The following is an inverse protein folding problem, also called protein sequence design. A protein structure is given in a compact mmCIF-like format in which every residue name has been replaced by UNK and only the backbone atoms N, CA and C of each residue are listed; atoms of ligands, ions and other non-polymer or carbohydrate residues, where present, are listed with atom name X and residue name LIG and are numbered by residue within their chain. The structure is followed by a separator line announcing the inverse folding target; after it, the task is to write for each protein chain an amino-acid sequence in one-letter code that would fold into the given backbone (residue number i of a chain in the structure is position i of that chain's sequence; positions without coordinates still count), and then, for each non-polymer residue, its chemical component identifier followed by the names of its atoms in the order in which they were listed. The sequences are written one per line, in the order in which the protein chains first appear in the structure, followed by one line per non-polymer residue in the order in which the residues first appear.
data_IF_213191000416
#
_entry.id   IF_213191000416
#
_cell.length_a   1.000
_cell.length_b   1.000
_cell.length_c   1.000
_cell.angle_alpha   90.00
_cell.angle_beta   90.00
_cell.angle_gamma   90.00
#
_symmetry.space_group_name_H-M   'P 1'
#
loop_
_entity.id
_entity.type
_entity.pdbx_description
1 polymer ?
#
# COMPACT_ATOMS: atom_id res chain seq x y z
N UNK A 1 10.46 15.19 -1.01
CA UNK A 1 10.37 15.00 -2.01
C UNK A 1 9.22 13.85 -2.74
N UNK A 2 8.22 13.78 -3.31
CA UNK A 2 7.34 12.79 -3.69
C UNK A 2 7.74 11.37 -3.92
N UNK A 3 8.00 10.88 -3.07
CA UNK A 3 8.56 9.30 -3.17
C UNK A 3 7.03 8.68 -3.40
N UNK A 4 6.67 7.51 -4.45
CA UNK A 4 5.16 7.04 -4.26
C UNK A 4 5.29 5.50 -3.48
N UNK A 5 4.47 5.76 -2.03
CA UNK A 5 4.78 4.58 -1.49
C UNK A 5 2.82 3.91 -1.20
N UNK A 6 3.56 2.59 -1.23
CA UNK A 6 1.79 1.55 -1.68
C UNK A 6 1.91 1.11 -0.10
N UNK A 7 0.89 1.00 0.04
CA UNK A 7 -0.08 0.16 1.49
C UNK A 7 -0.75 -0.70 0.99
N UNK A 8 -0.80 -1.66 1.58
CA UNK A 8 -1.97 -2.85 1.10
C UNK A 8 -2.02 -3.79 3.02
N UNK A 9 -2.84 -3.10 3.34
CA UNK A 9 -3.77 -4.01 4.78
C UNK A 9 -5.00 -4.30 4.64
N UNK A 10 -5.20 -5.20 4.87
CA UNK A 10 -6.77 -5.27 5.12
C UNK A 10 -7.35 -4.76 6.86
N UNK A 11 -6.93 -4.45 7.30
CA UNK A 11 -7.17 -3.67 8.62
C UNK A 11 -6.79 -2.55 8.30
N UNK A 12 -8.50 -1.67 8.39
CA UNK A 12 -8.72 -0.40 8.06
C UNK A 12 -7.40 0.99 9.34
N UNK A 13 -7.80 0.45 10.14
CA UNK A 13 -7.14 1.13 11.28
C UNK A 13 -5.64 1.40 10.73
N UNK A 14 -5.13 0.09 10.87
CA UNK A 14 -3.49 0.33 10.65
C UNK A 14 -2.88 0.62 9.01
N UNK A 15 -3.64 0.72 8.03
CA UNK A 15 -3.56 1.15 6.74
C UNK A 15 -3.84 2.76 7.43
N UNK A 16 -5.11 2.75 7.54
CA UNK A 16 -5.18 4.41 7.71
C UNK A 16 -3.90 5.84 8.12
N UNK A 17 -4.22 4.69 9.50
CA UNK A 17 -2.79 5.02 10.59
C UNK A 17 -1.25 5.61 9.95
N UNK A 18 -0.66 4.42 8.99
CA UNK A 18 0.56 4.76 8.28
C UNK A 18 0.38 5.48 7.03
N UNK A 19 -0.86 5.33 6.44
CA UNK A 19 -1.07 6.63 5.56
C UNK A 19 -0.49 7.82 6.11
N UNK A 20 -1.27 8.16 7.11
CA UNK A 20 -1.21 9.48 8.09
C UNK A 20 0.18 10.03 8.06
N UNK A 21 0.72 8.62 8.68
CA UNK A 21 2.14 9.24 9.39
C UNK A 21 3.28 9.91 7.92
N UNK A 22 2.85 8.54 6.74
CA UNK A 22 3.68 8.99 5.39
C UNK A 22 3.46 10.40 4.60
N UNK A 23 1.68 10.81 4.98
CA UNK A 23 1.32 12.11 4.16
C UNK A 23 2.77 12.88 4.99
N UNK A 24 2.40 13.23 6.38
CA UNK A 24 2.93 13.98 7.09
C UNK A 24 4.35 14.39 6.73
N UNK A 25 5.07 13.23 6.74
CA UNK A 25 6.61 13.68 6.18
C UNK A 25 7.05 13.85 4.32
N UNK A 26 5.53 14.21 3.37
CA UNK A 26 5.85 14.46 2.38
C UNK A 26 5.57 13.45 1.23
N UNK A 27 5.55 11.92 1.86
CA UNK A 27 5.04 11.05 0.49
C UNK A 27 4.25 11.05 -0.21
N UNK A 28 3.75 10.68 -1.25
CA UNK A 28 2.43 10.13 -1.96
C UNK A 28 2.17 8.78 -1.33
N UNK A 29 1.27 8.78 -1.52
CA UNK A 29 0.86 7.19 -0.45
C UNK A 29 -0.37 6.91 -1.55
N UNK A 30 -0.44 5.36 -1.84
CA UNK A 30 -1.48 4.62 -2.52
C UNK A 30 -1.90 3.62 -1.53
N UNK A 31 -3.14 3.77 -0.76
CA UNK A 31 -3.55 2.57 0.13
C UNK A 31 -4.53 1.94 -0.81
N UNK A 32 -4.82 0.44 0.05
CA UNK A 32 -5.56 -0.26 -0.42
C UNK A 32 -5.74 -1.31 0.52
N UNK A 33 -6.94 -2.01 0.85
CA UNK A 33 -7.35 -3.15 1.57
C UNK A 33 -7.55 -4.32 1.29
N UNK A 34 -6.90 -4.70 -0.27
CA UNK A 34 -7.18 -5.79 -0.61
C UNK A 34 -5.58 -6.24 -1.50
N UNK A 35 -5.38 -7.09 -2.30
CA UNK A 35 -4.53 -7.35 -3.09
C UNK A 35 -4.59 -7.24 -4.25
N UNK A 36 -5.77 -7.48 -4.44
CA UNK A 36 -6.30 -7.56 -6.37
C UNK A 36 -6.25 -5.71 -6.73
N UNK A 37 -6.73 -5.24 -6.01
CA UNK A 37 -6.39 -3.87 -6.05
C UNK A 37 -5.46 -2.85 -5.91
N UNK A 38 -4.59 -3.56 -5.70
CA UNK A 38 -3.12 -3.00 -5.02
C UNK A 38 -2.53 -3.83 -6.53
N UNK A 39 -2.72 -5.05 -6.84
CA UNK A 39 -1.84 -5.07 -7.72
C UNK A 39 -1.78 -4.79 -9.49
N UNK A 40 -3.42 -3.79 -9.04
CA UNK A 40 -3.38 -2.74 -10.61
C UNK A 40 -3.10 -1.86 -10.16
N UNK A 41 -2.82 -1.23 -8.75
CA UNK A 41 -2.17 0.21 -8.81
C UNK A 41 -0.41 -0.23 -9.51
N UNK A 42 0.17 -1.31 -8.76
CA UNK A 42 1.24 -1.54 -8.87
C UNK A 42 1.82 -2.00 -10.52
N UNK A 43 1.01 -2.18 -11.58
CA UNK A 43 0.79 -2.99 -12.51
C UNK A 43 0.48 -1.06 -13.62
N UNK A 44 -0.17 -0.43 -13.21
CA UNK A 44 -0.28 1.08 -13.39
C UNK A 44 0.71 2.28 -12.79
N UNK A 45 1.44 1.80 -11.91
CA UNK A 45 1.99 3.04 -11.14
C UNK A 45 3.25 2.64 -10.88
N UNK A 46 3.98 3.88 -11.39
CA UNK A 46 5.89 3.56 -10.57
C UNK A 46 6.14 4.15 -9.34
N UNK A 47 5.84 2.77 -8.44
CA UNK A 47 6.54 2.64 -6.89
C UNK A 47 8.19 3.01 -6.47
N UNK A 48 7.91 3.62 -5.56
CA UNK A 48 9.08 3.95 -4.79
C UNK A 48 9.33 2.15 -3.62
N UNK A 49 8.19 2.41 -3.00
CA UNK A 49 8.16 1.26 -2.28
C UNK A 49 7.15 0.94 -1.83
N UNK A 50 7.05 -0.48 -1.45
CA UNK A 50 5.31 -0.84 -1.26
C UNK A 50 5.47 -1.68 0.59
N UNK A 51 4.40 -1.11 1.00
CA UNK A 51 4.21 -1.79 2.81
C UNK A 51 3.16 -2.84 2.54
N UNK A 52 3.27 -4.41 2.59
CA UNK A 52 2.20 -4.95 1.90
C UNK A 52 2.18 -6.05 3.38
N UNK A 53 0.76 -6.50 4.16
CA UNK A 53 0.45 -7.43 4.79
C UNK A 53 0.80 -8.65 3.81
N UNK A 54 1.47 -9.58 4.76
CA UNK A 54 1.33 -11.02 3.77
C UNK A 54 0.41 -11.49 4.08
N UNK A 55 -0.44 -11.54 5.06
CA UNK A 55 -1.88 -12.18 5.72
C UNK A 55 -2.65 -11.80 4.86
N UNK A 56 -3.16 -11.25 3.46
CA UNK A 56 -3.83 -10.76 2.96
C UNK A 56 -4.79 -11.83 2.19
N UNK A 57 -6.32 -11.48 2.69
CA UNK A 57 -7.30 -12.86 2.66
C UNK A 57 -7.60 -13.34 1.31
N UNK A 58 -7.28 -12.35 -0.17
CA UNK A 58 -7.62 -12.63 -1.38
C UNK A 58 -6.15 -13.31 -2.28
N UNK A 59 -4.73 -12.68 -2.05
CA UNK A 59 -4.21 -13.21 -2.60
C UNK A 59 -2.94 -13.47 -1.48
N UNK A 60 -1.60 -14.42 -1.75
CA UNK A 60 -0.80 -14.51 -0.59
C UNK A 60 0.49 -12.81 -1.31
N UNK A 61 0.89 -12.04 -0.01
CA UNK A 61 1.17 -11.14 -0.12
C UNK A 61 3.06 -11.39 -0.87
N UNK A 62 3.18 -12.79 -0.71
CA UNK A 62 4.63 -13.02 -1.77
C UNK A 62 4.52 -13.06 -3.01
N UNK A 63 3.23 -12.70 -3.29
CA UNK A 63 2.78 -12.88 -5.02
C UNK A 63 2.76 -11.36 -5.94
N UNK A 64 3.33 -10.36 -4.54
CA UNK A 64 2.96 -9.20 -5.14
C UNK A 64 4.15 -8.51 -5.69
#
# INVERSE_FOLDING_TARGET
MNEKILIVDDEKEIADLIEVYLKNDGYTVYKFYNGMDALKCIHETELDLAIIDVMLPDIDGFQI
#
